data_IF_421644436807
#
_entry.id   IF_421644436807
#
_cell.length_a   1.000
_cell.length_b   1.000
_cell.length_c   1.000
_cell.angle_alpha   90.00
_cell.angle_beta   90.00
_cell.angle_gamma   90.00
#
_symmetry.space_group_name_H-M   'P 1'
#
loop_
_entity.id
_entity.type
_entity.pdbx_description
1 polymer ?
#
# COMPACT_ATOMS: atom_id res chain seq x y z
N UNK A 1 -2.05 10.60 -0.46
CA UNK A 1 -3.28 8.96 -0.66
C UNK A 1 -3.27 8.41 0.91
N UNK A 2 -4.58 8.38 1.30
CA UNK A 2 -4.67 7.20 2.38
C UNK A 2 -5.44 5.67 1.93
N UNK A 3 -4.98 5.23 2.81
CA UNK A 3 -5.48 3.88 2.63
C UNK A 3 -7.35 3.75 2.08
N UNK A 4 -7.78 4.67 2.63
CA UNK A 4 -8.98 4.91 2.19
C UNK A 4 -9.41 5.11 1.12
N UNK A 5 -8.98 5.67 0.43
CA UNK A 5 -8.79 5.82 -0.81
C UNK A 5 -8.28 5.08 -1.77
N UNK A 6 -7.47 4.10 -1.49
CA UNK A 6 -7.02 3.38 -2.61
C UNK A 6 -7.97 2.04 -2.06
N UNK A 7 -8.21 1.55 -1.32
CA UNK A 7 -9.52 0.51 -0.89
C UNK A 7 -10.91 1.18 -1.95
N UNK A 8 -11.49 2.51 -1.31
CA UNK A 8 -12.63 2.92 -2.06
C UNK A 8 -12.27 2.78 -4.03
N UNK A 9 -11.14 3.14 -4.62
CA UNK A 9 -10.55 2.77 -5.87
C UNK A 9 -10.84 1.76 -6.26
N UNK A 10 -10.17 0.87 -5.51
CA UNK A 10 -10.00 -0.91 -5.59
C UNK A 10 -11.62 -1.70 -5.79
N UNK A 11 -12.18 -0.96 -4.85
CA UNK A 11 -13.51 -1.37 -4.73
C UNK A 11 -14.68 -1.16 -5.99
N UNK A 12 -14.17 0.28 -6.60
CA UNK A 12 -14.82 0.61 -7.61
C UNK A 12 -14.31 0.06 -8.88
N UNK A 13 -13.41 -0.14 -9.06
CA UNK A 13 -12.62 -0.98 -10.04
C UNK A 13 -13.46 -2.56 -10.04
N UNK A 14 -13.53 -3.69 -9.01
CA UNK A 14 -13.50 -4.84 -8.88
C UNK A 14 -15.66 -4.37 -8.97
N UNK A 15 -15.77 -3.51 -9.06
CA UNK A 15 -17.86 -3.22 -9.54
C UNK A 15 -17.35 -3.03 -10.99
N UNK A 16 -16.53 -2.37 -11.56
CA UNK A 16 -16.74 -2.38 -12.81
C UNK A 16 -16.49 -4.08 -13.53
N UNK A 17 -15.28 -4.49 -13.32
CA UNK A 17 -14.99 -5.34 -13.69
C UNK A 17 -16.16 -6.38 -13.72
N UNK A 18 -16.54 -6.64 -12.43
CA UNK A 18 -17.75 -7.27 -12.16
C UNK A 18 -19.19 -7.10 -13.70
N UNK A 19 -19.78 -6.24 -14.12
CA UNK A 19 -20.39 -5.70 -14.74
C UNK A 19 -19.40 -6.35 -16.16
N UNK A 20 -18.19 -5.76 -16.36
CA UNK A 20 -17.80 -6.34 -18.13
C UNK A 20 -17.45 -7.76 -17.64
N UNK A 21 -17.21 -8.80 -16.90
CA UNK A 21 -17.30 -9.99 -16.83
C UNK A 21 -18.52 -10.86 -17.10
N UNK A 22 -20.04 -10.10 -16.52
CA UNK A 22 -20.79 -10.43 -17.34
C UNK A 22 -21.44 -10.17 -18.68
N UNK A 23 -20.88 -8.99 -19.02
CA UNK A 23 -21.55 -8.89 -20.63
C UNK A 23 -20.41 -9.72 -21.23
N UNK A 24 -19.26 -9.90 -20.97
CA UNK A 24 -18.38 -10.65 -21.72
C UNK A 24 -19.01 -12.27 -21.54
N UNK A 25 -19.87 -12.63 -20.80
CA UNK A 25 -19.83 -14.04 -20.41
C UNK A 25 -19.38 -14.87 -19.67
N UNK A 26 -17.91 -13.80 -19.13
CA UNK A 26 -16.94 -14.66 -18.75
C UNK A 26 -16.92 -14.09 -17.02
N UNK A 27 -17.83 -14.41 -16.15
CA UNK A 27 -18.34 -14.03 -14.91
C UNK A 27 -17.13 -14.75 -13.95
N UNK A 28 -17.47 -16.17 -13.97
CA UNK A 28 -16.59 -16.98 -13.10
C UNK A 28 -14.79 -16.78 -13.05
N UNK A 29 -14.48 -16.55 -14.40
CA UNK A 29 -13.14 -16.35 -14.94
C UNK A 29 -12.56 -15.06 -14.12
N UNK A 30 -13.60 -13.95 -14.73
CA UNK A 30 -13.05 -12.16 -13.95
C UNK A 30 -13.44 -12.60 -12.24
N UNK A 31 -14.20 -13.36 -11.49
CA UNK A 31 -14.64 -13.51 -10.06
C UNK A 31 -12.76 -13.81 -9.59
N UNK A 32 -12.38 -15.31 -10.40
CA UNK A 32 -11.27 -15.70 -9.74
C UNK A 32 -10.26 -14.91 -9.91
N UNK A 33 -10.11 -14.35 -11.35
CA UNK A 33 -9.26 -13.15 -11.53
C UNK A 33 -9.11 -11.96 -9.71
N UNK A 34 -10.23 -11.29 -9.58
CA UNK A 34 -10.54 -10.39 -8.65
C UNK A 34 -9.95 -10.74 -7.27
N UNK A 35 -10.58 -12.07 -6.95
CA UNK A 35 -9.98 -12.91 -5.41
C UNK A 35 -8.51 -13.13 -5.68
N UNK A 36 -7.87 -13.73 -6.51
CA UNK A 36 -6.37 -13.68 -6.71
C UNK A 36 -5.66 -12.25 -6.41
N UNK A 37 -6.26 -11.22 -7.10
CA UNK A 37 -5.60 -9.85 -7.55
C UNK A 37 -5.64 -9.45 -5.95
N UNK A 38 -6.77 -9.51 -5.13
CA UNK A 38 -7.40 -8.68 -3.73
C UNK A 38 -6.23 -9.82 -2.74
N UNK A 39 -6.35 -11.24 -3.28
CA UNK A 39 -4.76 -11.43 -2.51
C UNK A 39 -3.67 -11.56 -2.53
N UNK A 40 -3.37 -11.06 -3.56
CA UNK A 40 -1.79 -10.65 -3.90
C UNK A 40 -1.82 -9.37 -3.38
N UNK A 41 -2.77 -8.15 -3.66
CA UNK A 41 -2.68 -7.00 -3.35
C UNK A 41 -2.32 -7.01 -1.31
N UNK A 42 -3.36 -7.54 -1.05
CA UNK A 42 -3.62 -7.47 0.67
C UNK A 42 -2.28 -8.43 0.90
N UNK A 43 -1.84 -9.20 0.53
CA UNK A 43 -0.31 -10.03 1.09
C UNK A 43 0.96 -9.17 0.83
N UNK A 44 1.20 -8.68 -0.19
CA UNK A 44 2.36 -7.69 -0.13
C UNK A 44 2.05 -6.60 0.48
N UNK A 45 0.94 -5.88 0.81
CA UNK A 45 1.11 -4.50 1.29
C UNK A 45 0.77 -4.69 3.05
N UNK A 46 0.57 -6.17 3.38
CA UNK A 46 0.72 -6.38 4.95
C UNK A 46 2.03 -7.38 5.02
N UNK A 47 2.67 -7.60 3.88
CA UNK A 47 4.38 -8.31 4.02
C UNK A 47 5.31 -7.39 4.78
N UNK A 48 5.85 -8.09 5.68
CA UNK A 48 6.88 -7.14 6.37
C UNK A 48 8.05 -7.10 5.38
N UNK A 49 8.57 -5.86 5.78
CA UNK A 49 9.73 -5.42 4.95
C UNK A 49 10.94 -5.82 5.26
N UNK A 50 11.70 -6.46 4.44
CA UNK A 50 12.76 -6.82 4.72
C UNK A 50 14.09 -6.15 5.68
N UNK A 51 14.93 -6.47 6.24
CA UNK A 51 15.94 -5.97 7.08
C UNK A 51 16.22 -4.90 6.37
N UNK A 52 16.74 -4.76 5.60
CA UNK A 52 17.45 -3.51 4.94
C UNK A 52 16.45 -2.66 5.04
N UNK A 53 15.39 -2.14 5.13
CA UNK A 53 14.75 -1.59 4.81
C UNK A 53 14.23 -0.92 6.77
N UNK A 54 14.55 -1.42 7.25
CA UNK A 54 14.72 -0.97 8.80
C UNK A 54 16.19 -0.02 9.09
N UNK A 55 16.61 -0.53 8.17
CA UNK A 55 18.57 0.53 7.95
C UNK A 55 18.12 1.51 7.80
N UNK A 56 16.85 1.27 6.45
CA UNK A 56 16.62 2.94 5.84
C UNK A 56 15.94 3.59 6.85
N UNK A 57 14.83 3.19 7.44
CA UNK A 57 13.94 4.42 8.59
C UNK A 57 14.73 4.91 9.28
N UNK A 58 16.02 3.97 10.23
CA UNK A 58 16.93 4.60 10.75
C UNK A 58 17.52 5.61 9.91
N UNK A 59 17.61 5.84 9.34
CA UNK A 59 18.11 7.18 8.52
C UNK A 59 17.42 8.09 8.33
N UNK A 60 16.28 7.98 8.21
CA UNK A 60 15.10 9.10 8.05
C UNK A 60 14.95 9.36 9.16
N UNK A 61 14.90 8.60 10.53
CA UNK A 61 14.55 8.85 12.07
C UNK A 61 15.36 9.98 12.28
N UNK A 62 14.44 10.97 13.34
CA UNK A 62 15.23 12.31 13.68
C UNK A 62 15.11 13.73 12.38
N UNK A 63 14.70 13.40 11.62
CA UNK A 63 15.13 14.35 10.33
C UNK A 63 13.93 15.25 10.32
N UNK A 64 12.45 14.86 10.55
CA UNK A 64 11.35 15.01 10.08
C UNK A 64 10.33 14.70 11.36
N UNK A 65 9.82 15.74 11.93
CA UNK A 65 8.92 15.19 13.08
C UNK A 65 7.28 14.52 12.51
N UNK A 66 7.13 14.82 11.45
CA UNK A 66 5.92 14.69 10.91
C UNK A 66 6.26 12.54 10.02
N UNK A 67 7.42 12.41 10.01
CA UNK A 67 8.17 11.42 9.54
C UNK A 67 8.26 10.13 10.66
N UNK A 68 8.55 11.00 11.95
CA UNK A 68 9.08 10.18 13.13
C UNK A 68 7.79 9.74 13.26
N UNK A 69 6.66 10.61 13.80
CA UNK A 69 5.44 9.96 13.85
C UNK A 69 4.77 8.65 13.47
N UNK A 70 4.90 8.61 12.18
CA UNK A 70 4.74 7.75 11.26
C UNK A 70 5.78 6.63 11.50
N UNK A 71 6.92 6.45 11.93
CA UNK A 71 7.83 5.52 12.38
C UNK A 71 7.41 4.97 13.57
N UNK A 72 7.12 5.98 15.18
CA UNK A 72 6.89 5.37 16.01
C UNK A 72 5.46 4.23 15.78
N UNK A 73 4.66 5.00 14.97
CA UNK A 73 3.62 4.05 14.44
C UNK A 73 3.50 2.94 14.25
N UNK A 74 4.39 2.45 13.10
CA UNK A 74 4.55 1.20 12.61
C UNK A 74 5.36 0.48 12.99
N UNK A 75 6.83 0.59 14.36
CA UNK A 75 7.59 -0.04 14.88
C UNK A 75 6.78 -0.73 15.80
N UNK A 76 6.73 -1.97 16.02
CA UNK A 76 8.28 -2.89 15.62
C UNK A 76 7.78 -3.59 14.22
N UNK A 77 7.01 -3.86 13.63
CA UNK A 77 6.31 -4.32 12.50
C UNK A 77 6.45 -3.57 11.29
N UNK A 78 7.35 -3.27 10.50
CA UNK A 78 7.15 -2.45 9.38
C UNK A 78 6.41 -3.14 8.65
N UNK A 79 5.15 -2.98 7.86
CA UNK A 79 4.88 -3.43 6.14
C UNK A 79 5.49 -2.62 5.40
N UNK A 80 5.28 -3.35 3.96
CA UNK A 80 5.27 -2.58 2.26
C UNK A 80 4.39 -1.19 2.25
N UNK A 81 3.33 -1.41 3.21
CA UNK A 81 2.26 -0.23 3.36
C UNK A 81 3.05 1.03 4.14
N UNK A 82 3.29 0.72 5.33
CA UNK A 82 4.02 1.57 6.18
C UNK A 82 5.55 2.05 5.65
N UNK A 83 5.47 1.69 5.02
CA UNK A 83 7.70 2.24 4.68
C UNK A 83 7.01 2.82 3.25
N UNK A 84 6.52 2.35 2.36
CA UNK A 84 5.69 3.45 1.57
C UNK A 84 5.26 4.96 2.25
N UNK A 85 4.09 4.87 3.01
CA UNK A 85 3.79 6.02 3.79
C UNK A 85 4.60 7.06 4.53
N UNK A 86 5.78 6.24 5.20
CA UNK A 86 6.89 6.70 5.77
C UNK A 86 8.08 7.60 5.46
N UNK A 87 8.32 6.70 3.75
CA UNK A 87 9.45 7.49 2.36
C UNK A 87 8.70 8.25 1.94
N UNK A 88 7.29 8.44 1.68
CA UNK A 88 6.39 9.32 1.05
C UNK A 88 6.73 10.44 1.81
N UNK A 89 5.95 10.72 3.30
CA UNK A 89 6.35 11.58 4.16
C UNK A 89 8.22 12.25 4.41
N UNK A 90 8.94 11.77 3.94
CA UNK A 90 10.26 11.90 4.28
C UNK A 90 10.30 12.56 2.97
N UNK A 91 10.61 12.08 1.70
CA UNK A 91 10.61 12.89 0.25
C UNK A 91 9.55 14.21 -0.10
N UNK A 92 8.33 14.14 0.66
CA UNK A 92 7.63 15.79 0.73
C UNK A 92 8.61 17.14 1.66
N UNK A 93 9.42 16.52 2.19
CA UNK A 93 10.29 17.73 2.97
C UNK A 93 11.63 17.79 2.79
N UNK A 94 11.99 16.80 2.16
CA UNK A 94 13.55 16.56 1.06
C UNK A 94 13.76 17.96 0.13
N UNK A 95 14.27 18.55 0.47
CA UNK A 95 14.35 19.61 -1.08
C UNK A 95 14.48 18.46 -2.37
N UNK A 96 13.44 19.38 -3.34
CA UNK A 96 13.54 18.64 -4.62
C UNK A 96 14.52 19.89 -4.90
N UNK A 97 15.48 19.12 -5.73
CA UNK A 97 16.42 19.51 -6.91
C UNK A 97 15.70 19.65 -8.03
#
# INVERSE_FOLDING_TARGET
MSLTLLLAIGIVITIIFHFIGVYAGAKKIVWIAIVLIWAAVISVATSEVKPKAYDEIKQMQGKYSDTDKLIKEAIPNVSVYEMIVIKNSFLKHEPKE
#
